data_IF_448963807824
#
_entry.id   IF_448963807824
#
_cell.length_a   1.000
_cell.length_b   1.000
_cell.length_c   1.000
_cell.angle_alpha   90.00
_cell.angle_beta   90.00
_cell.angle_gamma   90.00
#
_symmetry.space_group_name_H-M   'P 1'
#
loop_
_entity.id
_entity.type
_entity.pdbx_description
1 polymer ?
#
# COMPACT_ATOMS: atom_id res chain seq x y z
N UNK A 1 12.09 -10.08 -10.42
CA UNK A 1 13.44 -9.79 -9.64
C UNK A 1 13.19 -8.74 -8.68
N UNK A 2 13.79 -8.60 -7.73
CA UNK A 2 13.52 -7.32 -6.74
C UNK A 2 13.99 -5.41 -7.76
N UNK A 3 13.00 -4.71 -7.24
CA UNK A 3 13.18 -3.86 -7.72
C UNK A 3 12.63 -2.88 -6.85
N UNK A 4 13.89 -2.19 -6.35
CA UNK A 4 13.69 -1.12 -4.85
C UNK A 4 13.39 0.11 -5.43
N UNK A 5 14.15 0.74 -6.49
CA UNK A 5 13.81 1.82 -6.92
C UNK A 5 12.81 1.67 -8.56
N UNK A 6 11.62 2.82 -8.50
CA UNK A 6 10.55 2.62 -9.94
C UNK A 6 11.03 3.72 -10.23
N UNK A 7 11.03 4.03 -11.66
CA UNK A 7 10.64 5.62 -12.59
C UNK A 7 9.54 5.45 -13.28
N UNK A 8 8.35 6.10 -12.87
CA UNK A 8 6.81 6.42 -13.88
C UNK A 8 7.11 7.29 -14.23
N UNK A 9 6.43 7.58 -15.94
CA UNK A 9 5.90 8.81 -16.59
C UNK A 9 5.04 8.97 -17.07
N UNK A 10 3.95 9.28 -16.30
CA UNK A 10 2.55 9.63 -16.71
C UNK A 10 2.53 10.60 -17.54
N UNK A 11 1.44 10.31 -19.26
CA UNK A 11 1.32 11.36 -20.07
C UNK A 11 0.42 12.36 -19.24
N UNK A 12 1.22 13.51 -20.67
CA UNK A 12 0.62 15.21 -19.86
C UNK A 12 -0.91 15.40 -20.39
N UNK A 13 -1.42 14.45 -20.65
CA UNK A 13 -3.39 14.21 -20.82
C UNK A 13 -4.09 14.30 -20.11
N UNK A 14 -3.51 14.64 -18.71
CA UNK A 14 -4.72 14.49 -17.94
C UNK A 14 -4.25 16.39 -17.06
N UNK A 15 -5.22 16.49 -16.18
CA UNK A 15 -5.22 17.95 -15.66
C UNK A 15 -4.35 17.69 -14.25
N UNK A 16 -4.79 16.54 -13.89
CA UNK A 16 -4.35 16.09 -12.19
C UNK A 16 -4.44 14.17 -12.57
N UNK A 17 -3.52 13.57 -11.65
CA UNK A 17 -3.68 11.89 -11.37
C UNK A 17 -3.69 12.06 -10.11
N UNK A 18 -4.59 10.30 -9.79
CA UNK A 18 -4.85 10.17 -8.29
C UNK A 18 -3.46 9.44 -8.17
N UNK A 19 -3.04 9.21 -6.84
CA UNK A 19 -1.98 7.81 -6.90
C UNK A 19 -2.86 6.81 -5.39
N UNK A 20 -3.28 6.19 -5.60
CA UNK A 20 -3.80 5.10 -4.69
C UNK A 20 -3.30 4.24 -4.07
N UNK A 21 -3.30 3.93 -2.42
CA UNK A 21 -2.62 3.02 -2.23
C UNK A 21 -3.15 2.13 -1.80
N UNK A 22 -3.12 0.71 -2.14
CA UNK A 22 -4.50 -0.62 -1.96
C UNK A 22 -3.33 -1.30 -1.10
N UNK A 23 -3.87 -1.85 0.15
CA UNK A 23 -2.84 -2.82 1.45
C UNK A 23 -3.99 -2.93 1.86
N UNK A 24 -3.22 -4.42 2.59
CA UNK A 24 -3.75 -5.10 3.94
C UNK A 24 -5.55 -5.89 3.50
N UNK A 25 -5.43 -5.77 1.91
CA UNK A 25 -6.59 -6.63 1.11
C UNK A 25 -7.06 -8.20 1.96
N UNK A 26 -5.62 -8.98 2.42
CA UNK A 26 -5.94 -9.79 3.11
C UNK A 26 -7.08 -11.16 2.28
N UNK A 27 -7.11 -11.15 1.00
CA UNK A 27 -7.85 -11.75 0.29
C UNK A 27 -7.50 -12.98 0.34
N UNK A 28 -8.74 -13.80 0.51
CA UNK A 28 -8.56 -15.43 1.27
C UNK A 28 -9.21 -15.39 2.55
N UNK A 29 -8.98 -14.35 2.96
CA UNK A 29 -9.31 -14.59 4.74
C UNK A 29 -11.13 -14.91 4.63
N UNK A 30 -11.48 -15.22 5.40
CA UNK A 30 -13.00 -15.03 5.59
C UNK A 30 -13.85 -13.62 5.87
N UNK A 31 -13.04 -13.15 7.03
CA UNK A 31 -13.37 -11.61 7.01
C UNK A 31 -13.40 -10.46 6.04
N UNK A 32 -12.88 -10.81 4.62
CA UNK A 32 -12.22 -9.71 4.13
C UNK A 32 -13.63 -9.85 2.88
N UNK A 33 -13.60 -8.49 3.41
CA UNK A 33 -15.04 -7.38 3.29
C UNK A 33 -14.86 -7.58 1.12
N UNK A 34 -14.94 -8.65 0.27
CA UNK A 34 -14.61 -8.49 -0.77
C UNK A 34 -15.28 -7.47 -1.60
N UNK A 35 -16.51 -7.16 -1.40
CA UNK A 35 -17.55 -6.74 -2.15
C UNK A 35 -16.96 -5.08 -2.39
N UNK A 36 -16.68 -4.83 -0.86
CA UNK A 36 -15.46 -3.37 -0.58
C UNK A 36 -14.43 -3.55 -1.70
N UNK A 37 -13.65 -4.78 -1.51
CA UNK A 37 -12.25 -4.71 -2.80
C UNK A 37 -12.93 -5.05 -4.18
N UNK A 38 -13.83 -5.26 -4.26
CA UNK A 38 -14.47 -4.96 -5.73
C UNK A 38 -14.98 -3.69 -6.21
N UNK A 39 -15.22 -3.49 -5.40
CA UNK A 39 -16.32 -1.79 -5.45
C UNK A 39 -14.75 -0.86 -5.98
N UNK A 40 -13.63 -0.71 -4.72
CA UNK A 40 -12.56 0.09 -4.66
C UNK A 40 -11.81 -0.18 -6.42
N UNK A 41 -11.73 -1.41 -6.62
CA UNK A 41 -10.93 -2.15 -7.70
C UNK A 41 -12.10 -1.66 -9.21
N UNK A 42 -12.99 -1.65 -8.90
CA UNK A 42 -13.88 -0.89 -10.29
C UNK A 42 -13.57 0.52 -9.80
N UNK A 43 -13.93 1.06 -8.55
CA UNK A 43 -13.75 2.98 -9.15
C UNK A 43 -12.51 3.07 -9.75
N UNK A 44 -11.24 2.12 -8.83
CA UNK A 44 -10.16 2.37 -9.51
C UNK A 44 -9.96 2.25 -11.35
N UNK A 45 -10.72 1.67 -11.36
CA UNK A 45 -10.50 0.66 -13.12
C UNK A 45 -11.59 2.24 -13.42
N UNK A 46 -12.69 2.33 -13.31
CA UNK A 46 -13.57 3.71 -14.23
C UNK A 46 -13.08 4.87 -14.78
N UNK A 47 -11.86 5.19 -13.87
CA UNK A 47 -11.42 6.53 -14.23
C UNK A 47 -9.76 6.26 -14.67
N UNK A 48 -9.25 6.31 -15.94
CA UNK A 48 -7.86 6.24 -16.71
C UNK A 48 -7.32 7.34 -15.35
N UNK A 49 -7.16 8.12 -14.90
CA UNK A 49 -6.21 9.13 -13.69
C UNK A 49 -5.84 8.14 -12.94
N UNK A 50 -6.72 7.00 -12.40
CA UNK A 50 -6.08 6.74 -11.06
C UNK A 50 -4.86 5.65 -11.01
N UNK A 51 -4.10 5.84 -10.84
CA UNK A 51 -2.93 4.79 -10.50
C UNK A 51 -2.78 4.00 -9.19
N UNK A 52 -1.87 2.98 -8.84
CA UNK A 52 -2.38 2.47 -7.91
C UNK A 52 -0.74 1.83 -7.23
N UNK A 53 -0.78 1.51 -5.99
CA UNK A 53 0.58 1.38 -5.05
C UNK A 53 -0.11 0.14 -4.41
N UNK A 54 0.44 -1.10 -4.39
CA UNK A 54 -0.01 -2.18 -3.65
C UNK A 54 1.04 -1.82 -2.38
N UNK A 55 0.41 -2.04 -1.03
CA UNK A 55 1.21 -2.13 -0.01
C UNK A 55 1.75 -3.05 0.91
N UNK A 56 1.11 -4.05 0.45
CA UNK A 56 1.33 -5.61 1.00
C UNK A 56 0.39 -5.93 1.41
N UNK A 57 0.16 -7.16 1.90
CA UNK A 57 -0.87 -8.40 2.32
C UNK A 57 -1.66 -7.88 1.66
N UNK A 58 -1.58 -8.55 0.28
CA UNK A 58 -2.56 -8.24 -0.50
C UNK A 58 -3.26 -9.87 -0.56
N UNK A 59 -3.30 -11.52 0.11
CA UNK A 59 -3.26 -11.97 0.14
C UNK A 59 -3.64 -12.70 1.90
N UNK A 60 -3.84 -13.25 2.13
CA UNK A 60 -4.09 -13.62 3.71
C UNK A 60 -2.92 -14.79 3.74
N UNK A 61 -2.56 -15.79 2.76
CA UNK A 61 -1.35 -16.80 3.04
C UNK A 61 -1.82 -17.63 4.05
N UNK A 62 -2.59 -17.36 4.89
CA UNK A 62 -2.36 -18.66 6.31
C UNK A 62 -1.84 -20.09 5.92
N UNK A 63 -0.80 -20.37 6.61
CA UNK A 63 -0.44 -21.56 6.79
C UNK A 63 -0.33 -22.18 8.32
N UNK A 64 -0.60 -23.72 8.03
CA UNK A 64 -0.04 -24.37 9.74
C UNK A 64 1.42 -24.01 10.40
N UNK A 65 2.21 -23.27 9.96
CA UNK A 65 3.59 -22.42 10.29
C UNK A 65 2.81 -21.20 10.61
N UNK A 66 2.03 -20.45 10.19
CA UNK A 66 1.66 -19.15 10.79
C UNK A 66 1.12 -18.87 11.63
N UNK A 67 1.06 -17.41 12.19
CA UNK A 67 -0.04 -17.24 13.33
C UNK A 67 -1.24 -17.28 13.14
N UNK A 68 -1.77 -17.29 11.50
CA UNK A 68 -2.81 -16.74 11.52
C UNK A 68 -3.15 -18.52 11.15
N UNK A 69 -4.84 -18.68 11.40
CA UNK A 69 -5.35 -20.26 10.90
C UNK A 69 -5.82 -20.53 9.47
N UNK A 70 -4.89 -21.29 8.57
CA UNK A 70 -5.24 -21.42 7.22
C UNK A 70 -6.81 -22.06 7.26
N UNK A 71 -7.55 -22.42 8.30
CA UNK A 71 -8.93 -22.72 8.26
C UNK A 71 -9.89 -21.46 8.57
N UNK A 72 -9.28 -20.23 8.86
CA UNK A 72 -10.04 -19.04 8.48
C UNK A 72 -10.04 -18.30 7.19
N UNK A 73 -9.28 -18.83 6.18
CA UNK A 73 -9.28 -18.71 4.48
C UNK A 73 -10.50 -19.80 3.65
N UNK A 74 -11.05 -19.19 2.96
CA UNK A 74 -12.00 -19.63 1.84
C UNK A 74 -11.14 -20.61 1.03
N UNK A 75 -10.12 -20.38 0.62
CA UNK A 75 -9.34 -21.34 -0.06
C UNK A 75 -7.65 -20.89 0.24
N UNK A 76 -6.88 -22.05 -0.27
CA UNK A 76 -5.36 -22.01 0.16
C UNK A 76 -4.74 -20.88 -0.44
N UNK A 77 -3.23 -20.91 -0.19
CA UNK A 77 -2.60 -19.80 -0.71
C UNK A 77 -2.08 -19.42 -1.90
N UNK A 78 -2.10 -20.77 -2.84
CA UNK A 78 -1.54 -20.64 -4.03
C UNK A 78 -3.06 -19.90 -5.05
N UNK A 79 -4.38 -20.82 -4.52
CA UNK A 79 -5.49 -20.20 -4.95
C UNK A 79 -5.84 -18.67 -4.18
N UNK A 80 -5.63 -18.42 -3.77
CA UNK A 80 -5.54 -16.94 -3.46
C UNK A 80 -4.80 -16.03 -4.68
N UNK A 81 -3.67 -16.67 -4.91
CA UNK A 81 -2.39 -15.64 -5.48
C UNK A 81 -3.35 -15.42 -7.00
N UNK A 82 -3.74 -16.56 -7.43
CA UNK A 82 -4.31 -16.91 -8.98
C UNK A 82 -5.97 -16.12 -8.81
N UNK A 83 -6.67 -16.20 -7.74
CA UNK A 83 -8.10 -15.21 -7.81
C UNK A 83 -7.50 -14.13 -7.58
N UNK A 84 -6.53 -13.10 -6.72
CA UNK A 84 -6.26 -12.08 -6.56
C UNK A 84 -6.06 -11.58 -7.97
N UNK A 85 -4.76 -12.62 -8.36
CA UNK A 85 -4.50 -11.82 -9.85
C UNK A 85 -5.81 -11.84 -10.87
N UNK A 86 -6.51 -12.64 -11.01
CA UNK A 86 -7.65 -12.32 -11.63
C UNK A 86 -8.68 -11.03 -11.59
N UNK A 87 -8.70 -11.17 -10.12
CA UNK A 87 -9.38 -9.55 -9.43
C UNK A 87 -8.84 -8.64 -9.69
N UNK A 88 -7.39 -8.24 -9.82
CA UNK A 88 -6.83 -6.78 -10.19
C UNK A 88 -6.22 -6.57 -11.36
N UNK A 89 -6.66 -7.63 -12.38
CA UNK A 89 -5.87 -8.15 -13.98
C UNK A 89 -6.87 -6.22 -14.66
N UNK A 90 -7.92 -5.98 -14.40
CA UNK A 90 -8.54 -5.12 -15.08
C UNK A 90 -7.80 -3.68 -14.60
N UNK A 91 -6.90 -3.60 -13.86
CA UNK A 91 -6.61 -2.52 -13.13
C UNK A 91 -4.82 -2.73 -13.48
N UNK A 92 -4.05 -3.81 -13.78
CA UNK A 92 -2.65 -3.62 -13.69
C UNK A 92 -2.07 -3.41 -14.62
N UNK A 93 -2.07 -2.77 -15.54
CA UNK A 93 -1.28 -1.16 -16.22
C UNK A 93 -1.35 -0.03 -15.62
N UNK A 94 -2.21 0.07 -14.73
CA UNK A 94 -2.18 1.38 -13.56
C UNK A 94 -1.36 0.91 -11.98
N UNK A 95 -1.09 -0.14 -12.33
CA UNK A 95 -0.20 -0.92 -10.96
C UNK A 95 1.14 -0.02 -10.94
N UNK A 96 1.87 1.23 -10.02
CA UNK A 96 3.20 1.63 -10.29
C UNK A 96 4.12 0.83 -9.56
N UNK A 97 3.62 0.16 -8.48
CA UNK A 97 4.54 -0.49 -7.47
C UNK A 97 4.07 -1.44 -6.28
N UNK A 98 4.99 -2.38 -6.25
CA UNK A 98 4.24 -3.11 -4.67
C UNK A 98 5.59 -3.70 -3.94
N UNK A 99 5.14 -3.48 -2.38
CA UNK A 99 5.98 -3.80 -1.42
C UNK A 99 5.25 -5.13 -0.98
N UNK A 100 6.10 -6.06 -0.87
CA UNK A 100 5.49 -7.93 0.30
C UNK A 100 4.97 -7.16 1.54
N UNK A 101 4.35 -7.80 2.13
CA UNK A 101 3.82 -7.97 3.28
C UNK A 101 4.23 -9.10 4.20
N UNK A 102 3.81 -8.95 5.08
CA UNK A 102 4.32 -10.35 6.60
C UNK A 102 3.31 -11.15 5.87
N UNK A 103 2.19 -11.33 5.38
CA UNK A 103 1.23 -12.49 5.25
C UNK A 103 2.04 -12.80 3.80
N UNK A 104 2.34 -12.04 3.12
CA UNK A 104 3.15 -13.06 1.70
C UNK A 104 3.70 -13.66 2.02
N UNK A 105 5.08 -13.37 3.04
CA UNK A 105 6.67 -13.64 3.35
C UNK A 105 5.96 -14.60 4.44
N UNK A 106 4.32 -15.62 4.60
CA UNK A 106 4.44 -16.60 5.73
C UNK A 106 5.11 -18.01 4.78
N UNK A 107 5.06 -18.22 3.18
CA UNK A 107 5.67 -18.89 2.84
C UNK A 107 7.10 -18.82 2.95
N UNK A 108 7.67 -18.04 3.25
CA UNK A 108 9.64 -18.15 3.42
C UNK A 108 9.91 -18.85 4.49
N UNK A 109 9.10 -19.69 5.54
CA UNK A 109 8.78 -20.82 6.92
C UNK A 109 8.87 -22.20 5.48
N UNK A 110 8.18 -22.07 4.69
CA UNK A 110 8.01 -23.34 3.48
C UNK A 110 9.06 -23.90 2.53
N UNK A 111 9.97 -22.23 1.81
CA UNK A 111 10.46 -22.89 0.87
C UNK A 111 11.40 -21.14 0.54
N UNK A 112 11.83 -20.38 1.51
CA UNK A 112 12.99 -19.11 0.71
C UNK A 112 11.83 -18.12 -0.15
N UNK A 113 10.56 -18.22 -0.56
CA UNK A 113 9.95 -17.60 -1.88
C UNK A 113 8.71 -16.90 -0.91
N UNK A 114 8.26 -15.48 -1.56
CA UNK A 114 6.98 -14.96 -1.06
C UNK A 114 5.92 -15.13 -2.33
N UNK A 115 4.88 -15.17 -1.93
CA UNK A 115 3.61 -15.50 -2.40
C UNK A 115 3.29 -14.22 -3.19
N UNK A 116 4.01 -12.69 -2.86
CA UNK A 116 3.38 -11.21 -3.67
C UNK A 116 4.61 -11.48 -4.33
N UNK A 117 5.99 -11.66 -4.81
CA UNK A 117 6.47 -12.22 -5.64
C UNK A 117 5.97 -13.00 -6.85
N UNK A 118 5.35 -13.73 -6.82
CA UNK A 118 4.42 -14.60 -7.49
C UNK A 118 3.37 -13.65 -8.25
N UNK A 119 3.10 -12.76 -7.70
CA UNK A 119 1.58 -12.41 -7.86
C UNK A 119 1.87 -11.46 -8.42
N UNK A 120 3.11 -10.59 -8.18
CA UNK A 120 3.97 -9.66 -9.28
C UNK A 120 4.77 -10.07 -10.47
N UNK A 121 4.88 -11.04 -10.30
CA UNK A 121 5.73 -11.53 -11.53
C UNK A 121 3.98 -12.18 -12.94
N UNK A 122 3.55 -12.58 -12.31
CA UNK A 122 2.16 -13.11 -13.36
C UNK A 122 1.57 -11.39 -13.59
N UNK A 123 1.50 -10.49 -12.77
CA UNK A 123 1.04 -9.18 -13.16
C UNK A 123 2.13 -8.48 -14.19
N UNK A 124 3.35 -8.74 -13.70
CA UNK A 124 5.00 -8.08 -14.63
C UNK A 124 4.71 -6.71 -14.16
N UNK A 125 4.68 -6.70 -12.86
CA UNK A 125 4.41 -5.47 -11.94
C UNK A 125 6.33 -5.13 -11.44
N UNK A 126 6.44 -4.32 -10.94
CA UNK A 126 7.73 -3.94 -10.31
C UNK A 126 7.07 -4.67 -8.70
N UNK A 127 8.49 -5.29 -7.94
CA UNK A 127 8.16 -5.57 -6.87
C UNK A 127 9.10 -5.54 -5.52
N UNK A 128 8.94 -5.00 -4.20
CA UNK A 128 10.21 -5.30 -3.39
C UNK A 128 9.65 -5.87 -2.08
N UNK A 129 10.08 -7.32 -1.41
CA UNK A 129 10.24 -7.48 -0.22
C UNK A 129 10.37 -6.72 0.66
N UNK A 130 10.40 -5.49 0.65
CA UNK A 130 10.48 -4.30 1.81
C UNK A 130 10.13 -2.94 1.63
N UNK A 131 11.19 -2.05 1.11
CA UNK A 131 10.76 -0.79 1.19
C UNK A 131 11.13 -0.79 -0.57
N UNK A 132 10.00 0.18 -1.19
CA UNK A 132 10.11 0.69 -2.55
C UNK A 132 9.92 2.07 -2.77
N UNK A 133 11.47 2.81 -3.27
CA UNK A 133 11.11 4.30 -3.66
C UNK A 133 10.88 4.95 -5.17
N UNK A 134 9.73 5.47 -5.66
CA UNK A 134 9.11 5.70 -6.67
C UNK A 134 8.81 6.97 -7.12
N UNK A 135 9.76 7.65 -8.19
CA UNK A 135 9.64 8.48 -8.96
C UNK A 135 8.50 8.80 -9.65
N UNK A 136 7.63 9.62 -10.02
CA UNK A 136 6.67 9.96 -10.69
C UNK A 136 6.70 11.27 -11.38
N UNK A 137 6.98 11.20 -12.80
CA UNK A 137 7.02 12.31 -14.14
C UNK A 137 6.31 12.41 -13.97
N UNK A 138 5.61 13.63 -13.74
CA UNK A 138 4.27 14.34 -14.36
C UNK A 138 4.13 15.51 -13.92
N UNK A 139 3.02 16.15 -15.20
CA UNK A 139 3.10 17.85 -15.32
C UNK A 139 4.71 18.94 -15.78
N UNK A 140 5.27 19.65 -15.12
CA UNK A 140 6.10 20.46 -15.68
C UNK A 140 7.21 20.67 -14.17
N UNK A 141 6.65 20.14 -13.64
CA UNK A 141 6.98 20.33 -11.89
C UNK A 141 8.60 18.94 -11.74
N UNK A 142 8.77 19.23 -10.36
CA UNK A 142 10.24 18.27 -10.02
C UNK A 142 9.33 16.75 -9.98
N UNK A 143 10.02 15.89 -9.85
CA UNK A 143 9.31 14.53 -9.79
C UNK A 143 9.09 14.56 -8.32
N UNK A 144 7.82 13.87 -8.57
CA UNK A 144 6.95 13.29 -7.17
C UNK A 144 7.56 12.26 -6.66
N UNK A 145 8.30 12.31 -5.69
CA UNK A 145 9.18 11.36 -4.73
C UNK A 145 7.80 10.65 -3.68
N UNK A 146 7.69 9.23 -3.94
CA UNK A 146 7.09 8.63 -3.51
C UNK A 146 7.87 7.59 -2.14
N UNK A 147 7.48 7.07 -1.50
CA UNK A 147 8.25 5.93 -0.15
C UNK A 147 7.44 4.63 0.23
N UNK A 148 7.29 3.52 -0.41
CA UNK A 148 6.08 2.87 0.22
C UNK A 148 6.86 1.52 0.93
N UNK A 149 6.39 1.04 1.77
CA UNK A 149 6.77 0.40 2.48
C UNK A 149 4.99 -0.38 3.25
N UNK A 150 5.86 -1.68 3.85
CA UNK A 150 4.48 -2.21 4.66
C UNK A 150 3.68 -1.72 5.95
N UNK A 151 5.21 -1.78 6.38
CA UNK A 151 4.97 -1.60 8.11
C UNK A 151 5.48 -2.12 8.51
N UNK A 152 5.29 -2.51 9.99
CA UNK A 152 5.88 -3.40 10.76
C UNK A 152 5.19 -2.82 12.63
N UNK A 153 5.70 -3.52 13.46
CA UNK A 153 4.95 -3.97 14.22
C UNK A 153 4.03 -4.26 15.30
N UNK A 154 3.49 -4.12 15.90
CA UNK A 154 2.15 -4.54 17.06
C UNK A 154 1.65 -3.58 17.67
N UNK A 155 1.92 -2.43 17.35
CA UNK A 155 1.58 -1.01 18.50
C UNK A 155 -0.56 -1.48 18.26
N UNK A 156 -0.83 -1.00 19.20
CA UNK A 156 -1.98 -0.99 19.59
C UNK A 156 -2.92 0.32 19.82
N UNK A 157 -1.90 1.38 20.32
CA UNK A 157 -2.27 2.91 20.71
C UNK A 157 -2.15 3.81 19.27
N UNK A 158 -2.93 4.47 19.10
CA UNK A 158 -2.50 5.32 17.90
C UNK A 158 -1.48 6.27 17.79
N UNK A 159 -1.23 6.46 19.27
CA UNK A 159 0.48 7.47 19.30
C UNK A 159 1.32 6.70 18.82
N UNK A 160 1.57 5.18 19.36
CA UNK A 160 2.26 4.22 18.77
C UNK A 160 2.23 4.11 16.87
N UNK A 161 1.65 4.13 16.56
CA UNK A 161 1.06 3.92 15.54
C UNK A 161 1.79 5.46 14.44
N UNK A 162 1.20 6.57 15.02
CA UNK A 162 1.74 7.43 14.98
C UNK A 162 3.59 7.73 14.57
N UNK A 163 3.94 7.63 15.60
CA UNK A 163 5.45 7.06 16.48
C UNK A 163 6.06 6.36 15.15
N UNK A 164 5.45 5.04 14.22
CA UNK A 164 6.04 4.29 13.63
C UNK A 164 5.70 5.14 12.29
N UNK A 165 4.82 5.82 11.69
CA UNK A 165 5.11 5.99 10.95
C UNK A 165 5.94 7.51 10.66
N UNK A 166 5.78 8.22 11.56
CA UNK A 166 6.83 9.54 11.75
C UNK A 166 8.08 9.05 11.66
N UNK A 167 8.68 7.97 12.28
CA UNK A 167 10.12 7.35 12.19
C UNK A 167 10.19 7.11 10.77
N UNK A 168 8.66 6.23 10.05
CA UNK A 168 9.38 6.10 8.52
C UNK A 168 9.53 7.26 7.63
N UNK A 169 8.71 7.54 7.22
CA UNK A 169 9.00 9.20 7.27
C UNK A 169 9.94 10.15 7.02
N UNK A 170 10.70 10.05 8.28
CA UNK A 170 12.56 10.41 8.72
C UNK A 170 14.09 9.76 7.67
N UNK A 171 13.59 8.43 7.03
CA UNK A 171 14.15 7.70 7.16
C UNK A 171 14.43 7.74 5.32
N UNK A 172 13.77 8.64 4.69
CA UNK A 172 14.06 9.15 3.04
C UNK A 172 14.07 10.93 2.63
N UNK A 173 14.42 10.92 1.29
CA UNK A 173 13.76 12.18 0.80
C UNK A 173 12.75 12.87 0.38
N UNK A 174 11.68 11.43 0.30
CA UNK A 174 10.42 11.78 -0.24
C UNK A 174 9.28 12.71 0.12
N UNK A 175 8.66 13.05 -0.44
CA UNK A 175 7.42 13.61 0.10
C UNK A 175 6.52 13.41 0.44
N UNK A 176 6.05 12.19 0.24
CA UNK A 176 4.94 10.58 0.43
C UNK A 176 5.57 9.92 1.13
N UNK A 177 5.14 9.25 1.93
CA UNK A 177 5.19 8.27 2.68
C UNK A 177 3.91 7.31 3.15
N UNK A 178 3.86 5.94 2.18
CA UNK A 178 3.02 5.09 2.33
C UNK A 178 3.34 3.99 3.16
N UNK A 179 2.38 3.23 3.79
CA UNK A 179 2.29 2.24 4.73
C UNK A 179 1.41 1.43 5.35
N UNK A 180 0.86 0.29 5.60
CA UNK A 180 -0.44 -0.35 5.90
C UNK A 180 -0.19 -0.91 7.18
N UNK A 181 -0.03 -2.68 7.61
CA UNK A 181 -0.20 -3.04 8.48
C UNK A 181 -0.63 -3.20 9.81
N UNK A 182 -0.84 -1.95 10.50
CA UNK A 182 -1.45 -1.83 11.91
C UNK A 182 -3.28 -1.67 11.62
N UNK A 183 -3.42 -1.77 10.10
CA UNK A 183 -5.17 -1.90 9.78
C UNK A 183 -5.84 -0.32 10.63
N UNK A 184 -5.35 0.46 10.36
CA UNK A 184 -5.73 1.91 10.96
C UNK A 184 -4.94 3.23 10.28
N UNK A 185 -6.06 4.11 9.95
CA UNK A 185 -5.71 5.42 9.52
C UNK A 185 -4.84 6.28 10.53
N UNK A 186 -3.41 6.90 10.21
CA UNK A 186 -2.68 8.06 10.62
C UNK A 186 -2.75 8.65 9.07
N UNK A 187 -2.51 10.20 9.51
CA UNK A 187 -2.36 10.85 8.49
C UNK A 187 -1.72 12.22 9.44
N UNK A 188 -0.20 12.16 8.57
CA UNK A 188 0.87 12.88 9.42
C UNK A 188 1.23 14.11 8.11
N UNK A 189 0.91 15.07 8.62
CA UNK A 189 1.89 16.08 7.86
C UNK A 189 3.51 16.93 8.35
N UNK A 190 4.30 16.97 8.14
CA UNK A 190 5.52 17.62 8.26
C UNK A 190 5.99 18.52 7.35
N UNK A 191 7.43 19.17 7.43
CA UNK A 191 8.47 19.83 6.38
C UNK A 191 9.17 19.49 6.71
N UNK A 192 10.18 19.29 5.91
CA UNK A 192 11.62 19.61 5.72
C UNK A 192 12.16 20.82 5.09
N UNK A 193 13.45 21.06 5.93
CA UNK A 193 14.44 22.38 5.24
C UNK A 193 15.48 21.23 4.01
N UNK A 194 15.06 21.93 3.16
CA UNK A 194 16.00 21.99 2.06
C UNK A 194 16.36 22.89 1.27
N UNK A 195 17.70 22.97 1.39
CA UNK A 195 19.01 23.81 0.81
C UNK A 195 18.86 23.83 -0.65
N UNK A 196 18.39 25.04 -1.23
CA UNK A 196 18.45 25.46 -2.41
C UNK A 196 18.97 26.27 -3.22
N UNK A 197 19.80 26.50 -4.10
CA UNK A 197 20.54 27.78 -4.79
C UNK A 197 21.23 29.08 -3.80
N UNK A 198 21.57 28.05 -2.92
CA UNK A 198 22.27 29.16 -1.88
C UNK A 198 20.99 29.32 -0.67
N UNK A 199 19.27 28.95 -1.10
CA UNK A 199 18.59 29.30 0.13
C UNK A 199 18.01 28.51 0.76
N UNK A 200 17.18 28.84 1.13
CA UNK A 200 16.65 27.79 2.27
C UNK A 200 14.75 27.53 1.95
N UNK A 201 14.58 26.39 1.61
CA UNK A 201 12.85 26.48 1.56
C UNK A 201 12.35 25.11 2.42
N UNK A 202 11.34 25.52 3.08
CA UNK A 202 10.88 24.26 3.51
C UNK A 202 9.66 23.38 2.44
N UNK A 203 10.09 22.07 2.47
CA UNK A 203 9.57 21.60 1.57
C UNK A 203 8.01 20.40 2.53
N UNK A 204 6.93 20.79 1.98
CA UNK A 204 5.98 19.69 2.63
C UNK A 204 6.13 18.19 2.42
N UNK A 205 5.99 17.43 3.30
CA UNK A 205 5.63 15.80 3.23
C UNK A 205 4.53 15.57 4.10
N UNK A 206 4.44 14.34 3.79
CA UNK A 206 3.22 13.73 3.85
C UNK A 206 3.41 11.86 4.34
N UNK A 207 3.22 11.67 5.88
CA UNK A 207 2.88 10.10 5.99
C UNK A 207 1.51 9.86 6.45
N UNK A 208 1.38 8.86 5.30
CA UNK A 208 -0.30 7.74 5.91
C UNK A 208 -0.12 6.60 6.04
N UNK A 209 -0.92 6.57 6.57
CA UNK A 209 -1.31 4.27 6.72
C UNK A 209 -2.52 4.56 6.36
N UNK A 210 -2.85 3.38 5.40
CA UNK A 210 -4.07 2.87 5.23
C UNK A 210 -4.67 2.00 6.71
N UNK A 211 -5.63 1.82 6.36
CA UNK A 211 -6.29 0.48 7.27
C UNK A 211 -6.44 -0.96 6.31
N UNK A 212 -7.58 -1.62 6.61
CA UNK A 212 -7.71 -2.34 5.99
C UNK A 212 -9.12 -3.16 5.30
N UNK A 213 -9.30 -4.02 4.15
CA UNK A 213 -10.37 -4.73 4.05
C UNK A 213 -11.20 -5.67 4.57
N UNK A 214 -10.83 -5.64 6.19
CA UNK A 214 -11.78 -7.10 7.12
C UNK A 214 -12.53 -6.55 7.53
N UNK A 215 -13.44 -7.37 8.21
CA UNK A 215 -14.12 -7.27 9.27
C UNK A 215 -13.76 -6.99 10.27
N UNK A 216 -14.78 -6.77 11.80
CA UNK A 216 -14.08 -6.57 12.88
C UNK A 216 -14.85 -7.94 13.55
N UNK A 217 -15.87 -7.96 13.70
CA UNK A 217 -16.88 -8.92 14.68
C UNK A 217 -16.15 -10.38 14.23
N UNK A 218 -16.40 -11.53 14.85
CA UNK A 218 -15.69 -13.13 14.94
C UNK A 218 -14.73 -12.69 14.45
N UNK A 219 -13.81 -11.72 14.82
CA UNK A 219 -12.49 -11.84 13.77
C UNK A 219 -11.57 -11.91 15.13
N UNK A 220 -10.15 -12.55 15.14
CA UNK A 220 -8.92 -12.19 15.43
C UNK A 220 -8.67 -10.88 16.50
N UNK A 221 -9.04 -9.70 15.39
CA UNK A 221 -8.89 -8.70 15.78
C UNK A 221 -10.08 -7.99 17.22
N UNK A 222 -11.18 -8.73 16.65
CA UNK A 222 -12.28 -8.21 18.22
C UNK A 222 -11.69 -9.38 19.38
N UNK A 223 -11.61 -10.61 19.30
CA UNK A 223 -10.55 -11.51 20.37
C UNK A 223 -9.81 -11.22 21.17
N UNK A 224 -8.66 -10.27 20.24
CA UNK A 224 -7.36 -9.37 20.72
C UNK A 224 -7.50 -8.25 21.12
N UNK A 225 -8.90 -7.36 21.26
CA UNK A 225 -9.66 -6.28 21.74
C UNK A 225 -8.90 -5.41 21.23
N UNK A 226 -8.58 -5.15 19.81
CA UNK A 226 -7.52 -4.20 19.14
C UNK A 226 -8.61 -3.39 18.03
N UNK A 227 -9.18 -2.46 18.60
CA UNK A 227 -9.72 -1.19 17.50
C UNK A 227 -10.44 -1.44 16.77
N UNK A 228 -11.68 -1.42 15.84
CA UNK A 228 -12.29 -0.86 14.89
C UNK A 228 -11.73 -0.49 14.13
N UNK A 229 -11.52 -0.24 12.26
CA UNK A 229 -11.36 0.47 11.83
C UNK A 229 -12.22 0.43 10.48
N UNK A 230 -12.66 1.57 9.90
CA UNK A 230 -13.17 1.12 8.45
C UNK A 230 -12.09 0.76 7.44
N UNK A 231 -12.58 0.80 6.53
CA UNK A 231 -12.24 0.65 5.23
C UNK A 231 -11.40 1.84 4.38
N UNK A 232 -10.79 2.39 4.93
CA UNK A 232 -9.74 3.90 4.14
C UNK A 232 -8.76 3.71 3.69
N UNK A 233 -8.31 4.15 2.61
CA UNK A 233 -7.06 3.53 1.38
C UNK A 233 -6.65 5.32 1.30
N UNK A 234 -5.70 4.95 1.50
CA UNK A 234 -4.73 6.64 1.38
C UNK A 234 -5.02 7.09 -0.37
N UNK A 235 -5.54 8.59 -0.75
CA UNK A 235 -4.96 8.80 -1.73
C UNK A 235 -4.74 9.75 -2.10
N UNK A 236 -3.55 9.96 -3.12
CA UNK A 236 -2.61 11.40 -3.30
C UNK A 236 -3.62 11.67 -4.43
N UNK A 237 -3.85 13.32 -4.74
CA UNK A 237 -4.57 14.25 -5.94
C UNK A 237 -2.85 14.84 -5.83
N UNK A 238 -2.65 15.17 -6.89
CA UNK A 238 -1.28 15.60 -8.07
C UNK A 238 -1.50 15.93 -9.04
N UNK A 239 -1.40 17.74 -9.12
CA UNK A 239 -2.02 18.32 -10.46
C UNK A 239 -0.90 18.66 -11.02
N UNK A 240 -0.32 18.87 -12.12
CA UNK A 240 0.61 19.11 -13.39
C UNK A 240 1.58 20.02 -13.22
N UNK A 241 0.85 21.35 -12.21
CA UNK A 241 1.68 22.31 -11.56
C UNK A 241 2.72 21.65 -10.51
N UNK A 242 2.33 20.25 -10.08
CA UNK A 242 3.15 20.34 -8.68
C UNK A 242 2.36 20.45 -7.47
N UNK A 243 1.24 20.87 -7.10
CA UNK A 243 0.84 20.96 -5.95
C UNK A 243 0.15 19.77 -5.90
N UNK A 244 -0.23 19.23 -4.48
CA UNK A 244 -0.45 17.75 -4.04
C UNK A 244 -1.46 17.81 -2.97
N UNK A 245 -2.22 16.56 -2.82
CA UNK A 245 -3.60 16.90 -1.37
C UNK A 245 -3.18 15.62 -1.40
N UNK A 246 -3.47 14.78 0.09
CA UNK A 246 -3.78 13.91 0.51
C UNK A 246 -5.03 13.68 0.89
N UNK A 247 -6.03 12.77 0.15
CA UNK A 247 -7.26 12.40 1.13
C UNK A 247 -7.29 11.13 1.43
N UNK A 248 -8.45 10.46 1.85
CA UNK A 248 -8.89 8.84 2.73
C UNK A 248 -10.68 8.66 1.73
N UNK A 249 -9.89 7.56 1.38
CA UNK A 249 -11.00 6.96 0.68
C UNK A 249 -11.79 5.61 1.51
#
# INVERSE_FOLDING_TARGET
>A
EQTKYVRVTIPKRFKDIEIVMLTDVQFGHVSCKLDKVREHIKWIHDEPRRFVLFGGDMIDAATSLSVASPYENRVNPFEQVVQFVDLVMPIRDRILGYVGGNHEHRTKKLGDFSLGSFIATYLQIPYSHGKQVIDINYGKHKKFLIDLWHGGGSSRTKGAKAQMLHRFMQQGDSQLYLCGHLHDVVLLFDWRQKRHNGGIKLEKIAGVMSSSFLDYWNTYAEIAGLPPSDTMMARVILEANGHWEVTLR
#
